data_IF_412158020509
#
_entry.id   IF_412158020509
#
_cell.length_a   1.000
_cell.length_b   1.000
_cell.length_c   1.000
_cell.angle_alpha   90.00
_cell.angle_beta   90.00
_cell.angle_gamma   90.00
#
_symmetry.space_group_name_H-M   'P 1'
#
loop_
_entity.id
_entity.type
_entity.pdbx_description
1 polymer ?
#
# COMPACT_ATOMS: atom_id res chain seq x y z
N UNK A 1 -20.65 -11.08 -2.27
CA UNK A 1 -19.16 -10.53 -2.28
C UNK A 1 -18.27 -10.29 -3.24
N UNK A 2 -18.20 -11.08 -4.11
CA UNK A 2 -17.09 -10.75 -4.99
C UNK A 2 -17.43 -10.00 -6.02
N UNK A 3 -18.95 -9.68 -6.25
CA UNK A 3 -19.49 -8.59 -7.45
C UNK A 3 -18.98 -7.00 -6.66
N UNK A 4 -19.73 -7.03 -5.78
CA UNK A 4 -19.15 -5.77 -4.85
C UNK A 4 -17.69 -5.26 -4.98
N UNK A 5 -16.63 -6.09 -5.00
CA UNK A 5 -15.53 -6.00 -4.50
C UNK A 5 -15.01 -5.80 -5.84
N UNK A 6 -15.05 -6.71 -7.11
CA UNK A 6 -14.87 -6.25 -8.66
C UNK A 6 -14.81 -4.77 -8.79
N UNK A 7 -16.71 -4.01 -8.57
CA UNK A 7 -17.04 -3.08 -9.37
C UNK A 7 -16.24 -1.80 -7.94
N UNK A 8 -16.41 -1.98 -6.79
CA UNK A 8 -15.61 -1.21 -5.94
C UNK A 8 -14.38 -0.70 -6.42
N UNK A 9 -13.37 -1.75 -6.72
CA UNK A 9 -12.15 -1.57 -7.24
C UNK A 9 -11.60 -1.81 -8.35
N UNK A 10 -12.95 -1.94 -9.47
CA UNK A 10 -12.96 -1.33 -10.72
C UNK A 10 -11.75 -2.90 -11.31
N UNK A 11 -12.10 -3.91 -11.05
CA UNK A 11 -11.27 -5.35 -11.67
C UNK A 11 -12.03 -5.75 -12.56
N UNK A 12 -11.28 -5.67 -13.79
CA UNK A 12 -11.31 -6.38 -15.55
C UNK A 12 -11.52 -7.82 -15.57
N UNK A 13 -12.88 -8.24 -15.30
CA UNK A 13 -12.51 -9.48 -15.41
C UNK A 13 -13.96 -10.01 -16.39
N UNK A 14 -14.30 -10.81 -17.47
CA UNK A 14 -15.60 -11.35 -17.53
C UNK A 14 -16.36 -12.21 -16.40
N UNK A 15 -16.10 -12.84 -15.89
CA UNK A 15 -16.26 -14.10 -15.02
C UNK A 15 -15.63 -13.80 -13.89
N UNK A 16 -16.11 -13.71 -12.73
CA UNK A 16 -15.81 -13.86 -10.91
C UNK A 16 -15.49 -15.43 -10.63
N UNK A 17 -15.72 -16.26 -11.28
CA UNK A 17 -15.10 -17.43 -11.41
C UNK A 17 -13.64 -17.84 -12.24
N UNK A 18 -13.46 -16.77 -12.54
CA UNK A 18 -11.75 -17.12 -14.03
C UNK A 18 -10.64 -17.25 -12.94
N UNK A 19 -9.80 -18.12 -13.40
CA UNK A 19 -8.78 -18.20 -12.33
C UNK A 19 -8.16 -16.65 -12.36
N UNK A 20 -7.46 -16.20 -11.10
CA UNK A 20 -6.90 -14.75 -11.21
C UNK A 20 -5.32 -15.08 -11.54
N UNK A 21 -4.78 -15.64 -12.40
CA UNK A 21 -3.46 -16.00 -13.29
C UNK A 21 -3.82 -15.51 -14.60
N UNK A 22 -5.73 -15.00 -14.58
CA UNK A 22 -5.61 -14.85 -16.33
C UNK A 22 -6.01 -13.66 -16.32
N UNK A 23 -5.75 -12.89 -15.48
CA UNK A 23 -5.80 -11.11 -15.24
C UNK A 23 -4.62 -10.88 -15.18
N UNK A 24 -4.84 -9.56 -15.84
CA UNK A 24 -3.43 -8.67 -15.89
C UNK A 24 -3.01 -8.31 -14.29
N UNK A 25 -1.83 -8.01 -14.15
CA UNK A 25 -1.03 -7.86 -12.99
C UNK A 25 -1.51 -6.56 -12.50
N UNK A 26 -2.03 -6.00 -13.25
CA UNK A 26 -2.76 -4.57 -12.36
C UNK A 26 -3.85 -5.54 -11.69
N UNK A 27 -4.91 -6.14 -12.33
CA UNK A 27 -6.07 -6.62 -11.78
C UNK A 27 -6.24 -7.44 -11.33
N UNK A 28 -4.89 -8.42 -10.73
CA UNK A 28 -4.65 -9.20 -10.12
C UNK A 28 -3.88 -9.22 -8.27
N UNK A 29 -3.48 -7.59 -8.43
CA UNK A 29 -3.21 -6.93 -7.40
C UNK A 29 -4.34 -6.19 -6.64
N UNK A 30 -5.42 -5.84 -7.89
CA UNK A 30 -6.37 -4.88 -7.00
C UNK A 30 -7.27 -6.38 -6.21
N UNK A 31 -7.37 -7.96 -7.10
CA UNK A 31 -8.39 -9.26 -6.18
C UNK A 31 -7.43 -9.29 -5.56
N UNK A 32 -6.22 -8.83 -5.09
CA UNK A 32 -5.54 -9.18 -3.55
C UNK A 32 -6.13 -8.35 -2.84
N UNK A 33 -5.91 -7.20 -3.09
CA UNK A 33 -6.44 -5.79 -2.31
C UNK A 33 -8.06 -6.22 -1.97
N UNK A 34 -8.85 -6.97 -2.69
CA UNK A 34 -10.22 -6.91 -2.42
C UNK A 34 -10.22 -8.04 -1.39
N UNK A 35 -9.53 -9.24 -1.52
CA UNK A 35 -9.37 -10.29 -0.64
C UNK A 35 -9.23 -9.79 0.87
N UNK A 36 -7.82 -9.00 1.30
CA UNK A 36 -8.02 -8.52 2.40
C UNK A 36 -8.50 -7.61 3.02
N UNK A 37 -9.74 -6.44 2.26
CA UNK A 37 -9.91 -5.84 2.70
C UNK A 37 -11.85 -6.33 3.08
N UNK A 38 -11.93 -7.23 1.94
CA UNK A 38 -13.16 -8.38 2.44
C UNK A 38 -13.12 -8.77 3.78
N UNK A 39 -12.05 -9.14 4.55
CA UNK A 39 -11.91 -9.34 5.78
C UNK A 39 -12.48 -8.51 6.93
N UNK A 40 -12.89 -8.92 7.84
CA UNK A 40 -13.00 -8.25 8.92
C UNK A 40 -11.36 -7.56 9.85
N UNK A 41 -10.38 -7.87 9.40
CA UNK A 41 -9.16 -7.14 9.76
C UNK A 41 -8.93 -6.05 10.13
N UNK A 42 -9.29 -5.06 10.97
CA UNK A 42 -8.69 -3.20 11.50
C UNK A 42 -7.10 -3.12 10.90
N UNK A 43 -6.08 -4.21 10.93
CA UNK A 43 -4.89 -4.24 10.29
C UNK A 43 -4.06 -4.55 9.21
N UNK A 44 -4.00 -3.88 8.01
CA UNK A 44 -3.75 -4.75 7.33
C UNK A 44 -2.24 -4.63 6.84
N UNK A 45 -1.66 -5.45 6.69
CA UNK A 45 0.11 -5.50 6.51
C UNK A 45 0.46 -5.72 5.45
N UNK A 46 1.07 -5.14 4.43
CA UNK A 46 1.62 -4.51 2.90
C UNK A 46 2.88 -4.94 3.03
N UNK A 47 3.49 -5.67 2.47
CA UNK A 47 5.19 -5.90 1.48
C UNK A 47 5.36 -5.87 -0.16
N UNK A 48 5.79 -4.17 0.24
CA UNK A 48 6.12 -3.96 -1.33
C UNK A 48 4.69 -4.16 -2.14
N UNK A 49 3.58 -3.72 -1.84
CA UNK A 49 2.42 -3.89 -2.91
C UNK A 49 2.33 -3.49 -4.10
N UNK A 50 2.69 -2.27 -4.16
CA UNK A 50 2.97 -1.60 -5.56
C UNK A 50 4.05 -2.20 -6.41
N UNK A 51 4.97 -3.16 -6.02
CA UNK A 51 5.86 -3.13 -7.04
C UNK A 51 5.62 -3.90 -8.14
N UNK A 52 6.08 -3.58 -9.47
CA UNK A 52 5.21 -3.63 -10.66
C UNK A 52 3.94 -3.17 -10.98
N UNK A 53 3.44 -2.38 -10.29
CA UNK A 53 1.86 -2.54 -10.79
C UNK A 53 2.27 -1.23 -11.48
N UNK A 54 1.45 -1.11 -12.57
CA UNK A 54 1.35 0.44 -13.33
C UNK A 54 0.60 2.05 -12.49
N UNK A 55 0.88 2.86 -13.16
CA UNK A 55 0.78 4.00 -12.44
C UNK A 55 -1.09 3.70 -12.31
N UNK A 56 -1.95 3.66 -12.87
CA UNK A 56 -3.01 3.85 -13.01
C UNK A 56 -3.59 3.46 -11.97
N UNK A 57 -2.97 1.95 -12.01
CA UNK A 57 -3.32 0.83 -10.83
C UNK A 57 -3.38 1.44 -9.50
N UNK A 58 -2.04 1.79 -9.50
CA UNK A 58 -1.23 2.90 -8.22
C UNK A 58 -2.45 3.88 -7.33
N UNK A 59 -2.86 4.82 -8.13
CA UNK A 59 -3.70 5.46 -8.11
C UNK A 59 -5.16 4.83 -7.49
N UNK A 60 -5.30 4.02 -7.90
CA UNK A 60 -6.50 3.37 -7.64
C UNK A 60 -6.81 2.59 -6.40
N UNK A 61 -5.39 1.88 -5.90
CA UNK A 61 -5.36 1.21 -5.13
C UNK A 61 -5.33 2.74 -3.72
N UNK A 62 -4.26 3.16 -3.79
CA UNK A 62 -4.14 4.53 -3.07
C UNK A 62 -5.25 5.41 -2.31
N UNK A 63 -6.55 5.11 -3.47
CA UNK A 63 -7.80 5.93 -3.23
C UNK A 63 -8.47 5.22 -2.18
N UNK A 64 -8.21 3.68 -2.60
CA UNK A 64 -8.68 2.51 -1.57
C UNK A 64 -8.71 2.70 0.05
N UNK A 65 -6.93 2.45 -0.25
CA UNK A 65 -6.33 2.44 0.96
C UNK A 65 -6.91 3.53 2.46
N UNK A 66 -6.76 4.86 1.19
CA UNK A 66 -7.03 5.92 2.39
C UNK A 66 -8.48 6.20 2.74
N UNK A 67 -9.70 5.87 1.56
CA UNK A 67 -11.22 5.46 2.10
C UNK A 67 -11.26 4.68 2.82
N UNK A 68 -10.43 3.27 3.11
CA UNK A 68 -10.74 2.14 4.26
C UNK A 68 -10.09 3.08 5.67
N UNK A 69 -8.77 3.36 5.54
CA UNK A 69 -8.21 4.08 6.48
C UNK A 69 -9.01 5.56 7.56
N UNK A 70 -9.34 6.11 6.16
CA UNK A 70 -11.17 6.88 6.72
C UNK A 70 -11.96 6.57 7.57
N UNK A 71 -12.22 4.94 7.15
CA UNK A 71 -13.22 3.66 8.18
C UNK A 71 -12.97 3.55 9.34
N UNK A 72 -11.25 3.78 9.55
CA UNK A 72 -11.14 3.50 10.68
C UNK A 72 -10.12 1.84 10.49
N UNK A 73 -9.50 1.65 9.31
CA UNK A 73 -8.45 0.58 9.34
C UNK A 73 -7.21 0.76 9.57
N UNK A 74 -6.06 0.34 9.71
CA UNK A 74 -4.84 0.76 10.23
C UNK A 74 -4.11 0.21 8.86
N UNK A 75 -3.55 0.41 9.03
CA UNK A 75 -2.27 -0.05 7.26
C UNK A 75 -0.61 0.29 7.60
N UNK A 76 -0.03 -1.13 7.50
CA UNK A 76 1.47 -1.36 8.49
C UNK A 76 1.78 -1.45 6.77
N UNK A 77 2.53 -0.85 5.66
CA UNK A 77 3.40 -0.32 4.28
C UNK A 77 4.65 -0.44 4.46
N UNK A 78 5.25 -1.67 4.04
CA UNK A 78 6.49 -1.55 3.69
C UNK A 78 6.57 -1.03 2.35
N UNK A 79 7.32 -0.76 2.22
CA UNK A 79 7.98 -0.08 0.01
C UNK A 79 9.14 0.76 0.51
N UNK A 80 10.14 0.39 -0.88
CA UNK A 80 11.73 0.95 -1.13
C UNK A 80 11.46 1.73 -1.85
N UNK A 81 9.79 2.38 -2.79
CA UNK A 81 9.73 3.67 -3.16
C UNK A 81 9.12 4.87 -2.27
N UNK A 82 10.07 5.87 -2.51
CA UNK A 82 10.09 7.25 -1.75
C UNK A 82 8.89 8.02 -2.16
N UNK A 83 8.03 7.94 -3.40
CA UNK A 83 6.90 8.72 -3.95
C UNK A 83 5.63 7.78 -3.25
N UNK A 84 5.86 6.77 -2.61
CA UNK A 84 4.28 6.21 -2.35
C UNK A 84 4.57 6.98 -0.40
N UNK A 85 5.33 7.39 -0.04
CA UNK A 85 5.29 7.86 0.97
C UNK A 85 4.17 8.74 1.58
N UNK A 86 3.97 9.57 0.09
CA UNK A 86 2.88 10.75 0.40
C UNK A 86 1.51 10.11 0.98
N UNK A 87 1.19 8.63 0.44
CA UNK A 87 0.39 8.40 0.72
C UNK A 87 -0.01 8.28 2.30
N UNK A 88 1.28 8.17 2.87
CA UNK A 88 0.99 7.69 4.69
C UNK A 88 1.14 9.15 5.75
N UNK A 89 0.45 8.60 6.99
CA UNK A 89 0.48 9.45 7.90
C UNK A 89 1.68 9.52 8.55
N UNK A 90 2.56 8.40 9.03
CA UNK A 90 3.70 8.48 9.53
C UNK A 90 4.50 7.23 8.97
N UNK A 91 6.00 7.69 9.12
CA UNK A 91 7.09 6.68 7.93
C UNK A 91 7.90 6.39 9.39
N UNK A 92 8.64 5.49 9.27
CA UNK A 92 9.40 4.75 9.98
C UNK A 92 10.67 4.31 9.47
N UNK A 93 11.93 4.91 9.27
CA UNK A 93 13.00 4.72 8.34
C UNK A 93 13.79 3.80 9.01
N UNK A 94 13.93 1.82 8.51
CA UNK A 94 14.77 1.59 9.00
C UNK A 94 15.90 1.15 8.10
N UNK A 95 17.16 0.61 8.92
CA UNK A 95 18.43 0.87 8.72
C UNK A 95 18.70 -0.09 9.50
N UNK A 96 19.58 -1.37 9.34
CA UNK A 96 20.55 -2.42 10.04
C UNK A 96 19.46 -2.82 11.02
N UNK A 97 18.10 -3.49 11.10
CA UNK A 97 17.64 -3.65 11.73
C UNK A 97 16.87 -2.85 12.69
N UNK A 98 17.37 -1.78 12.70
CA UNK A 98 16.72 -0.88 14.10
C UNK A 98 16.16 0.63 13.16
N UNK A 99 15.41 1.41 13.54
CA UNK A 99 14.70 2.52 13.28
C UNK A 99 15.63 3.47 13.93
N UNK A 100 15.33 4.49 12.61
CA UNK A 100 16.83 5.53 12.90
C UNK A 100 16.06 6.49 12.66
N UNK A 101 14.85 6.47 12.82
CA UNK A 101 13.97 8.30 12.52
C UNK A 101 12.11 7.51 12.15
N UNK A 102 11.48 8.10 12.60
CA UNK A 102 9.92 8.28 12.57
C UNK A 102 9.76 9.77 12.41
N UNK A 103 8.97 9.90 11.01
CA UNK A 103 8.57 11.32 10.47
C UNK A 103 6.66 10.95 10.13
N UNK A 104 6.50 12.27 11.06
CA UNK A 104 4.78 12.34 10.99
C UNK A 104 4.93 12.86 9.62
N UNK A 105 3.98 13.11 8.80
CA UNK A 105 3.24 13.28 7.43
C UNK A 105 3.73 14.85 6.83
N UNK A 106 3.51 15.30 7.69
CA UNK A 106 3.84 17.14 7.74
C UNK A 106 5.47 17.52 7.48
N UNK A 107 6.43 16.39 7.90
CA UNK A 107 8.01 16.35 8.26
C UNK A 107 8.38 15.77 6.92
N UNK A 108 7.39 14.80 6.11
CA UNK A 108 7.76 14.10 4.85
C UNK A 108 8.24 14.99 3.80
N UNK A 109 9.84 14.81 4.00
CA UNK A 109 10.20 15.60 2.46
C UNK A 109 11.27 14.53 2.33
N UNK A 110 11.61 14.50 0.57
CA UNK A 110 12.57 13.82 0.17
C UNK A 110 14.28 13.46 0.75
N UNK A 111 14.44 14.98 1.10
CA UNK A 111 15.89 14.96 1.76
C UNK A 111 16.00 14.11 3.00
N UNK A 112 15.26 14.54 3.68
CA UNK A 112 15.00 13.98 5.12
C UNK A 112 14.94 12.29 5.37
N UNK A 113 13.95 12.34 4.14
CA UNK A 113 14.11 10.39 4.10
C UNK A 113 15.27 10.06 3.61
N UNK A 114 15.77 10.56 2.54
CA UNK A 114 17.31 10.38 2.17
C UNK A 114 18.50 10.43 3.47
N UNK A 115 18.30 11.57 3.89
CA UNK A 115 19.24 11.91 4.81
C UNK A 115 19.02 11.17 6.20
N UNK A 116 17.90 10.52 6.35
CA UNK A 116 17.73 9.59 7.57
C UNK A 116 18.44 8.08 7.10
N UNK A 117 17.50 7.58 6.01
CA UNK A 117 18.63 6.30 5.83
C UNK A 117 20.07 6.61 5.59
N UNK A 118 20.87 7.66 5.51
CA UNK A 118 22.32 7.33 5.30
C UNK A 118 23.04 7.66 6.99
N UNK A 119 22.06 8.50 8.05
CA UNK A 119 21.96 8.77 9.13
C UNK A 119 22.77 7.11 9.83
N UNK A 120 23.75 7.35 10.87
CA UNK A 120 24.72 6.02 12.04
C UNK A 120 23.05 5.91 12.54
N UNK A 121 22.65 4.74 12.98
CA UNK A 121 22.06 4.79 14.27
C UNK A 121 22.46 5.36 15.56
N UNK A 122 21.35 6.22 16.07
CA UNK A 122 22.09 6.36 17.61
C UNK A 122 22.27 5.19 17.83
N UNK A 123 23.46 5.49 19.16
CA UNK A 123 24.17 4.47 19.86
C UNK A 123 23.06 4.00 21.35
#
# INVERSE_FOLDING_TARGET
>A
MAASWRDRIAIRTDDLDNNILSLSGGNQQKALFARALASDAQIILMDDPMRGVDFGTKLDVYDLIRSEAHQGRTFLWYTTETDELDNCDRVYVFRNGGIVAALDHSELTEEKIIHSSFAEAAP
#
